data_IF_478166616221
#
_entry.id   IF_478166616221
#
_cell.length_a   1.000
_cell.length_b   1.000
_cell.length_c   1.000
_cell.angle_alpha   90.00
_cell.angle_beta   90.00
_cell.angle_gamma   90.00
#
_symmetry.space_group_name_H-M   'P 1'
#
loop_
_entity.id
_entity.type
_entity.pdbx_description
1 polymer ?
#
# COMPACT_ATOMS: atom_id res chain seq x y z
N UNK A 1 4.28 -8.05 -23.33
CA UNK A 1 3.27 -9.09 -22.61
C UNK A 1 2.73 -8.41 -21.63
N UNK A 2 1.77 -8.12 -21.17
CA UNK A 2 0.16 -7.74 -20.20
C UNK A 2 0.46 -8.66 -18.56
N UNK A 3 0.29 -7.64 -17.76
CA UNK A 3 0.13 -8.63 -16.63
C UNK A 3 -0.90 -9.32 -16.17
N UNK A 4 -2.33 -8.81 -17.27
CA UNK A 4 -3.52 -8.92 -17.59
C UNK A 4 -3.49 -10.48 -18.72
N UNK A 5 -2.56 -10.09 -19.35
CA UNK A 5 -2.39 -10.75 -20.96
C UNK A 5 -1.47 -12.70 -20.10
N UNK A 6 -0.94 -12.70 -19.32
CA UNK A 6 -0.13 -13.75 -18.53
C UNK A 6 -0.63 -13.77 -17.46
N UNK A 7 -1.36 -13.24 -16.70
CA UNK A 7 -2.18 -13.60 -15.25
C UNK A 7 -3.51 -12.47 -15.70
N UNK A 8 -4.51 -13.56 -16.46
CA UNK A 8 -5.76 -12.88 -16.59
C UNK A 8 -6.76 -12.27 -15.33
N UNK A 9 -6.31 -12.64 -14.45
CA UNK A 9 -6.73 -12.11 -12.83
C UNK A 9 -5.96 -10.78 -11.81
N UNK A 10 -5.20 -10.33 -12.58
CA UNK A 10 -3.99 -9.50 -12.08
C UNK A 10 -4.84 -8.03 -12.33
N UNK A 11 -5.32 -7.67 -12.96
CA UNK A 11 -5.67 -6.45 -13.12
C UNK A 11 -7.13 -6.40 -11.80
N UNK A 12 -7.49 -7.40 -11.49
CA UNK A 12 -8.38 -7.62 -10.15
C UNK A 12 -7.85 -6.99 -8.64
N UNK A 13 -6.27 -7.52 -8.55
CA UNK A 13 -5.72 -7.38 -7.96
C UNK A 13 -5.59 -5.59 -7.28
N UNK A 14 -5.53 -4.98 -8.15
CA UNK A 14 -5.61 -3.21 -8.13
C UNK A 14 -6.85 -3.35 -7.00
N UNK A 15 -8.16 -3.70 -7.48
CA UNK A 15 -9.53 -3.52 -6.51
C UNK A 15 -9.08 -4.14 -5.08
N UNK A 16 -8.52 -5.31 -5.15
CA UNK A 16 -8.60 -6.28 -4.05
C UNK A 16 -7.88 -5.88 -3.09
N UNK A 17 -6.60 -5.02 -3.55
CA UNK A 17 -5.69 -4.44 -2.64
C UNK A 17 -6.33 -2.54 -2.04
N UNK A 18 -6.81 -2.14 -3.05
CA UNK A 18 -7.19 -0.95 -3.19
C UNK A 18 -8.26 -0.60 -1.98
N UNK A 19 -9.49 -1.68 -2.05
CA UNK A 19 -10.46 -1.99 -0.88
C UNK A 19 -9.71 -2.25 -0.02
N UNK A 20 -8.96 -3.27 0.48
CA UNK A 20 -8.79 -3.87 1.47
C UNK A 20 -7.74 -2.87 2.38
N UNK A 21 -6.65 -1.94 1.80
CA UNK A 21 -5.97 -1.03 2.16
C UNK A 21 -6.93 0.06 2.87
N UNK A 22 -7.78 0.31 1.93
CA UNK A 22 -8.96 1.55 2.20
C UNK A 22 -9.33 1.43 3.03
N UNK A 23 -10.04 0.12 3.32
CA UNK A 23 -11.12 0.09 4.58
C UNK A 23 -10.25 -0.76 5.74
N UNK A 24 -9.28 -1.14 5.93
CA UNK A 24 -8.07 -1.76 7.08
C UNK A 24 -7.47 -0.29 7.44
N UNK A 25 -7.11 0.66 6.78
CA UNK A 25 -6.96 1.83 7.17
C UNK A 25 -7.73 3.20 7.93
N UNK A 26 -8.66 2.74 7.44
CA UNK A 26 -10.35 3.61 7.75
C UNK A 26 -10.33 2.99 9.00
N UNK A 27 -10.67 1.34 9.79
CA UNK A 27 -10.69 0.89 10.46
C UNK A 27 -9.58 0.88 11.64
N UNK A 28 -8.07 1.37 11.40
CA UNK A 28 -7.58 1.30 11.75
C UNK A 28 -7.96 2.54 12.88
N UNK A 29 -7.69 3.67 11.91
CA UNK A 29 -8.12 5.05 12.20
C UNK A 29 -8.99 5.48 13.05
N UNK A 30 -10.27 4.39 13.17
CA UNK A 30 -11.54 4.86 13.78
C UNK A 30 -10.96 3.84 15.16
N UNK A 31 -9.99 2.87 15.01
CA UNK A 31 -9.37 2.30 16.59
C UNK A 31 -8.63 3.32 16.72
N UNK A 32 -7.60 4.39 16.39
CA UNK A 32 -7.05 5.08 17.09
C UNK A 32 -7.78 6.50 17.08
N UNK A 33 -8.82 7.10 16.77
CA UNK A 33 -9.41 8.26 17.73
C UNK A 33 -10.48 7.90 18.52
N UNK A 34 -10.94 6.99 18.33
CA UNK A 34 -12.14 6.14 19.33
C UNK A 34 -11.92 5.09 20.31
N UNK A 35 -11.12 4.73 19.85
CA UNK A 35 -10.16 3.47 20.81
C UNK A 35 -10.76 1.93 20.21
N UNK A 36 -10.15 0.93 20.00
CA UNK A 36 -10.08 -0.62 19.67
C UNK A 36 -10.89 -1.37 20.59
N UNK A 37 -12.38 -0.74 20.17
CA UNK A 37 -13.55 -1.42 20.50
C UNK A 37 -13.55 -3.46 20.60
N UNK A 38 -14.35 -4.44 20.88
CA UNK A 38 -14.38 -5.22 20.31
C UNK A 38 -14.98 -5.56 18.61
N UNK A 39 -15.99 -4.72 18.40
CA UNK A 39 -16.85 -4.60 16.98
C UNK A 39 -15.24 -4.17 15.80
N UNK A 40 -14.35 -2.89 16.44
CA UNK A 40 -13.38 -2.68 15.61
C UNK A 40 -12.00 -4.09 15.19
N UNK A 41 -12.10 -4.01 16.55
CA UNK A 41 -10.98 -5.29 16.36
C UNK A 41 -11.45 -6.04 15.68
N UNK A 42 -12.83 -7.27 15.70
CA UNK A 42 -13.60 -7.75 14.64
C UNK A 42 -13.62 -7.24 13.48
N UNK A 43 -13.91 -5.70 13.00
CA UNK A 43 -13.88 -5.74 11.64
C UNK A 43 -12.46 -5.88 10.96
N UNK A 44 -11.06 -4.98 12.10
CA UNK A 44 -10.17 -5.60 11.33
C UNK A 44 -9.52 -7.05 11.15
N UNK A 45 -9.85 -7.98 11.99
CA UNK A 45 -9.77 -9.30 11.56
C UNK A 45 -10.40 -9.55 10.42
N UNK A 46 -11.40 -9.26 10.32
CA UNK A 46 -12.76 -9.80 8.99
C UNK A 46 -11.94 -9.00 7.83
N UNK A 47 -10.99 -7.64 8.06
CA UNK A 47 -10.57 -7.01 6.63
C UNK A 47 -9.86 -7.22 6.11
N UNK A 48 -8.55 -7.51 7.69
CA UNK A 48 -7.45 -8.14 6.71
C UNK A 48 -7.47 -9.80 6.68
N UNK A 49 -8.53 -10.54 7.16
CA UNK A 49 -8.11 -12.19 6.72
C UNK A 49 -8.99 -12.22 5.50
N UNK A 50 -9.63 -11.87 5.52
CA UNK A 50 -10.50 -11.48 3.89
C UNK A 50 -9.70 -10.74 3.03
N UNK A 51 -9.27 -9.88 3.16
CA UNK A 51 -8.20 -9.28 2.41
C UNK A 51 -7.19 -10.34 1.41
N UNK A 52 -6.48 -11.36 2.75
CA UNK A 52 -5.27 -12.46 2.62
C UNK A 52 -6.14 -13.01 2.01
N UNK A 53 -7.06 -13.73 2.69
CA UNK A 53 -7.95 -14.90 1.85
C UNK A 53 -8.20 -14.42 0.19
N UNK A 54 -8.86 -13.07 -0.21
CA UNK A 54 -9.35 -12.94 -1.42
C UNK A 54 -7.71 -12.89 -1.81
N UNK A 55 -6.67 -12.24 -2.11
CA UNK A 55 -5.36 -12.02 -2.20
C UNK A 55 -4.70 -13.82 -2.99
N UNK A 56 -4.87 -14.80 -1.88
CA UNK A 56 -4.40 -15.58 -1.71
C UNK A 56 -5.60 -16.43 -2.72
N UNK A 57 -6.08 -15.87 -3.37
CA UNK A 57 -7.15 -16.82 -4.47
C UNK A 57 -6.92 -16.05 -5.70
N UNK A 58 -6.50 -14.92 -5.27
CA UNK A 58 -6.36 -14.45 -6.97
C UNK A 58 -4.57 -14.72 -7.43
N UNK A 59 -3.71 -15.08 -6.29
CA UNK A 59 -2.29 -14.97 -6.88
C UNK A 59 -2.04 -16.73 -7.21
N UNK A 60 -3.04 -17.33 -6.55
CA UNK A 60 -2.93 -18.91 -6.57
C UNK A 60 -2.56 -19.04 -7.78
N UNK A 61 -2.74 -19.21 -8.84
CA UNK A 61 -1.83 -19.43 -10.94
C UNK A 61 -0.87 -18.00 -10.85
N UNK A 62 -0.23 -17.52 -9.97
CA UNK A 62 1.21 -17.24 -10.46
C UNK A 62 1.94 -17.85 -10.00
N UNK A 63 2.86 -18.34 -11.44
CA UNK A 63 4.30 -18.69 -11.48
C UNK A 63 4.88 -17.45 -11.57
N UNK A 64 6.31 -16.93 -10.36
CA UNK A 64 7.08 -16.52 -10.23
C UNK A 64 8.40 -16.36 -11.22
N UNK A 65 8.37 -15.97 -12.40
CA UNK A 65 10.18 -16.67 -13.38
C UNK A 65 11.25 -16.39 -12.45
N UNK A 66 11.73 -17.85 -12.64
CA UNK A 66 12.90 -18.26 -11.90
C UNK A 66 14.47 -17.72 -12.40
N UNK A 67 14.67 -16.96 -13.52
CA UNK A 67 15.28 -16.45 -14.27
C UNK A 67 16.30 -15.13 -13.90
N UNK A 68 17.42 -14.80 -13.75
CA UNK A 68 17.78 -13.88 -13.95
C UNK A 68 17.83 -12.24 -13.28
N UNK A 69 16.54 -12.42 -12.52
CA UNK A 69 15.82 -10.91 -11.99
C UNK A 69 15.57 -11.17 -10.88
N UNK A 70 15.36 -10.03 -10.02
CA UNK A 70 14.95 -9.77 -8.41
C UNK A 70 13.57 -10.31 -8.28
N UNK A 71 13.59 -11.49 -7.64
CA UNK A 71 12.17 -11.86 -7.00
C UNK A 71 11.07 -10.82 -6.62
N UNK A 72 9.81 -10.84 -6.28
CA UNK A 72 8.80 -10.53 -5.87
C UNK A 72 9.13 -10.95 -4.23
N UNK A 73 9.20 -12.17 -4.26
CA UNK A 73 9.38 -12.40 -2.64
C UNK A 73 10.28 -11.46 -1.37
N UNK A 74 11.94 -11.47 -2.02
CA UNK A 74 12.91 -10.54 -2.23
C UNK A 74 12.51 -8.78 -1.92
N UNK A 75 12.04 -8.58 -3.16
CA UNK A 75 10.72 -7.03 -2.74
C UNK A 75 10.07 -7.06 -1.56
N UNK A 76 9.27 -8.14 -1.37
CA UNK A 76 8.37 -8.30 0.16
C UNK A 76 9.19 -8.10 1.14
N UNK A 77 10.42 -8.82 1.20
CA UNK A 77 11.24 -8.44 2.18
C UNK A 77 12.12 -7.75 2.55
N UNK A 78 12.17 -6.47 1.10
CA UNK A 78 13.08 -5.26 1.35
C UNK A 78 11.99 -4.31 1.69
N UNK A 79 10.68 -4.42 1.12
CA UNK A 79 9.58 -3.65 2.19
C UNK A 79 9.58 -3.74 3.48
N UNK A 80 9.38 -5.05 3.64
CA UNK A 80 8.62 -5.57 5.26
C UNK A 80 10.32 -4.64 6.41
N UNK A 81 11.36 -5.13 5.90
CA UNK A 81 12.98 -4.35 6.40
C UNK A 81 12.73 -3.15 6.96
N UNK A 82 12.49 -2.69 5.26
CA UNK A 82 12.42 -0.62 5.24
C UNK A 82 11.34 -0.65 6.07
N UNK A 83 9.88 -1.25 6.78
CA UNK A 83 9.22 -0.48 7.14
C UNK A 83 9.35 -1.43 8.83
N UNK A 84 9.99 -1.79 8.83
CA UNK A 84 10.82 -2.44 10.13
C UNK A 84 11.89 -1.38 10.52
N UNK A 85 12.73 -1.23 9.41
CA UNK A 85 13.90 0.08 10.53
C UNK A 85 13.02 1.19 10.64
N UNK A 86 12.54 1.85 9.80
CA UNK A 86 11.37 3.18 9.89
C UNK A 86 11.00 2.93 11.43
N UNK A 87 10.18 1.90 11.82
CA UNK A 87 9.54 1.46 12.86
C UNK A 87 10.63 1.69 14.37
N UNK A 88 11.49 1.07 14.11
CA UNK A 88 12.66 0.59 15.00
C UNK A 88 13.60 2.53 15.22
N UNK A 89 13.72 2.83 14.13
CA UNK A 89 14.45 4.53 14.11
C UNK A 89 13.64 5.27 14.47
N UNK A 90 12.73 5.04 14.44
CA UNK A 90 11.57 6.28 14.78
C UNK A 90 11.39 6.24 16.33
N UNK A 91 11.01 4.84 16.94
CA UNK A 91 10.78 4.77 18.34
C UNK A 91 11.48 5.25 19.67
N UNK A 92 12.88 5.85 19.23
CA UNK A 92 13.58 6.17 20.19
C UNK A 92 13.69 7.78 20.14
N UNK A 93 13.17 8.19 19.09
CA UNK A 93 13.08 9.91 18.72
C UNK A 93 11.33 10.07 18.67
N UNK A 94 10.92 9.68 18.86
CA UNK A 94 9.23 9.98 19.24
C UNK A 94 8.55 10.47 20.47
N UNK A 95 9.14 10.53 21.30
CA UNK A 95 9.10 11.00 22.76
C UNK A 95 9.49 12.72 22.33
N UNK A 96 10.51 12.72 21.54
CA UNK A 96 11.16 14.33 21.12
C UNK A 96 9.84 15.21 20.30
N UNK A 97 9.30 14.66 19.98
CA UNK A 97 8.06 15.26 18.46
C UNK A 97 6.29 14.69 19.63
N UNK A 98 6.69 14.16 20.51
CA UNK A 98 5.23 14.13 21.26
C UNK A 98 4.17 15.34 21.30
N UNK A 99 2.93 15.79 20.63
CA UNK A 99 2.57 16.92 21.32
C UNK A 99 2.49 17.72 19.99
N UNK A 100 3.12 17.67 18.68
CA UNK A 100 3.01 17.89 17.59
C UNK A 100 2.47 17.93 16.66
N UNK A 101 2.66 16.11 15.92
CA UNK A 101 2.78 15.61 15.16
C UNK A 101 3.12 13.75 14.94
N UNK A 102 2.71 13.51 15.90
CA UNK A 102 3.85 11.74 16.17
C UNK A 102 2.85 11.11 15.41
N UNK A 103 2.09 11.17 15.15
CA UNK A 103 0.98 10.08 14.72
C UNK A 103 1.44 10.31 13.10
N UNK A 104 0.77 11.42 12.45
CA UNK A 104 0.83 11.51 11.02
C UNK A 104 2.73 11.22 10.94
N UNK A 105 3.77 11.60 11.59
CA UNK A 105 4.49 11.68 10.95
C UNK A 105 5.19 9.90 10.46
N UNK A 106 4.42 9.36 11.62
CA UNK A 106 4.98 7.61 11.55
C UNK A 106 4.41 7.15 10.26
N UNK A 107 3.19 7.74 9.87
CA UNK A 107 2.32 7.42 8.84
C UNK A 107 2.91 8.33 6.88
N UNK A 108 3.28 9.31 7.46
CA UNK A 108 4.26 9.89 6.22
C UNK A 108 5.68 9.13 5.99
N UNK A 109 6.43 8.27 7.06
CA UNK A 109 7.86 7.56 7.06
C UNK A 109 6.61 6.15 6.33
N UNK A 110 5.90 5.56 6.78
CA UNK A 110 5.46 4.26 6.44
C UNK A 110 4.74 4.53 4.65
N UNK A 111 4.17 5.64 4.61
CA UNK A 111 3.78 6.03 3.05
C UNK A 111 5.40 6.11 2.22
N UNK A 112 5.98 6.80 2.55
CA UNK A 112 7.51 6.49 1.78
C UNK A 112 8.65 5.33 1.49
N UNK A 113 8.11 4.55 2.49
CA UNK A 113 8.63 3.10 2.30
C UNK A 113 7.95 2.59 1.59
N UNK A 114 6.40 2.73 1.51
CA UNK A 114 5.51 2.44 -0.06
C UNK A 114 5.93 3.21 -1.05
N UNK A 115 5.88 4.13 -0.99
CA UNK A 115 5.89 4.76 -2.40
C UNK A 115 7.29 4.29 -2.98
N UNK A 116 8.44 4.45 -2.41
CA UNK A 116 9.51 3.77 -2.52
C UNK A 116 9.45 2.23 -3.72
N UNK A 117 9.02 1.57 -2.75
CA UNK A 117 8.80 -0.12 -2.65
C UNK A 117 7.60 0.39 -4.19
N UNK A 118 6.43 0.53 -4.82
CA UNK A 118 5.71 1.11 -5.33
C UNK A 118 6.58 1.33 -7.08
N UNK A 119 7.50 2.46 -6.83
CA UNK A 119 8.29 2.76 -7.75
C UNK A 119 9.25 1.40 -8.45
N UNK A 120 9.88 1.23 -7.52
CA UNK A 120 10.69 -0.21 -7.39
C UNK A 120 9.77 -1.67 -7.94
N UNK A 121 8.97 -1.84 -7.59
CA UNK A 121 8.35 -2.86 -8.07
C UNK A 121 7.95 -2.14 -9.69
N UNK A 122 8.05 -1.22 -10.07
CA UNK A 122 7.86 -0.89 -11.72
C UNK A 122 8.97 -0.86 -12.54
N UNK A 123 9.93 -1.00 -11.42
CA UNK A 123 11.32 -0.99 -12.53
C UNK A 123 11.30 -2.59 -12.20
N UNK A 124 10.99 -3.37 -11.92
CA UNK A 124 10.89 -4.47 -11.53
C UNK A 124 10.32 -5.38 -12.65
N UNK A 125 8.78 -5.04 -12.96
CA UNK A 125 7.88 -5.24 -13.91
C UNK A 125 8.70 -5.02 -15.63
N UNK A 126 9.47 -4.08 -15.30
CA UNK A 126 10.46 -3.33 -16.51
C UNK A 126 11.60 -4.32 -16.99
N UNK A 127 11.96 -5.10 -15.64
CA UNK A 127 13.01 -6.58 -16.03
C UNK A 127 12.63 -7.26 -16.28
N UNK A 128 11.39 -7.64 -15.96
CA UNK A 128 10.11 -9.13 -16.53
C UNK A 128 9.75 -8.71 -17.97
N UNK A 129 10.08 -7.67 -18.79
CA UNK A 129 9.75 -7.39 -19.52
C UNK A 129 7.75 -7.48 -19.95
N UNK A 130 7.50 -6.72 -18.69
CA UNK A 130 6.13 -6.50 -18.71
C UNK A 130 5.96 -5.40 -19.14
N UNK A 131 4.30 -5.34 -19.81
CA UNK A 131 3.72 -4.20 -20.87
C UNK A 131 3.67 -2.94 -19.61
N UNK A 132 4.39 -1.78 -20.63
CA UNK A 132 5.19 -0.25 -19.72
C UNK A 132 3.87 0.11 -19.24
N UNK A 133 2.62 0.18 -19.52
CA UNK A 133 1.40 0.44 -19.15
C UNK A 133 1.23 0.57 -17.77
N UNK A 134 1.59 -1.06 -16.98
CA UNK A 134 1.69 -1.74 -16.02
C UNK A 134 2.59 -1.05 -14.76
N UNK A 135 3.84 -0.92 -15.75
CA UNK A 135 4.78 -0.26 -15.12
C UNK A 135 4.80 1.28 -14.52
N UNK A 136 4.28 2.07 -15.69
CA UNK A 136 3.42 3.69 -15.46
C UNK A 136 2.89 3.15 -14.26
N UNK A 137 1.93 2.02 -13.82
CA UNK A 137 0.76 2.34 -12.61
C UNK A 137 1.57 1.67 -10.99
N UNK A 138 2.40 0.92 -11.25
CA UNK A 138 3.54 1.16 -10.42
C UNK A 138 4.36 2.43 -9.88
N UNK A 139 4.69 2.96 -10.67
CA UNK A 139 5.54 4.44 -11.31
C UNK A 139 4.67 5.42 -10.43
N UNK A 140 3.70 5.67 -10.94
CA UNK A 140 2.38 6.98 -10.65
C UNK A 140 1.76 6.46 -9.33
N UNK A 141 1.32 5.75 -9.14
CA UNK A 141 1.15 5.20 -7.48
C UNK A 141 2.17 5.32 -6.56
N UNK A 142 3.57 4.99 -6.57
CA UNK A 142 4.73 5.38 -5.97
C UNK A 142 4.59 7.09 -6.00
N UNK A 143 4.53 7.41 -7.10
CA UNK A 143 4.72 9.30 -6.46
C UNK A 143 3.30 9.79 -6.29
N UNK A 144 2.48 9.57 -6.14
CA UNK A 144 1.43 9.89 -5.82
C UNK A 144 0.96 9.50 -4.10
N UNK A 145 1.51 8.36 -3.86
CA UNK A 145 1.25 8.10 -2.11
C UNK A 145 2.87 9.12 -1.74
N UNK A 146 4.18 9.20 -2.37
CA UNK A 146 4.99 9.74 -1.66
C UNK A 146 4.38 11.75 -1.58
N UNK A 147 3.23 11.86 -2.70
CA UNK A 147 2.72 13.35 -2.81
C UNK A 147 2.13 13.19 -1.36
N UNK A 148 0.79 12.77 -1.42
CA UNK A 148 -0.11 12.61 -0.58
C UNK A 148 0.44 12.55 0.72
N UNK A 149 1.07 11.42 1.00
CA UNK A 149 2.47 11.22 2.55
C UNK A 149 3.19 12.41 3.29
N UNK A 150 3.52 13.43 1.99
CA UNK A 150 4.11 14.46 2.31
C UNK A 150 3.06 15.94 2.49
N UNK A 151 2.20 15.60 2.10
CA UNK A 151 1.28 16.62 1.71
C UNK A 151 0.13 16.73 3.51
N UNK A 152 0.47 15.51 3.73
CA UNK A 152 -1.15 14.91 5.01
C UNK A 152 -0.39 15.76 6.31
N UNK A 153 0.91 16.05 6.77
CA UNK A 153 1.26 16.72 7.58
C UNK A 153 0.64 18.13 7.60
N UNK A 154 0.50 18.47 6.65
CA UNK A 154 0.12 20.49 5.93
C UNK A 154 -1.47 20.34 6.28
N UNK A 155 -2.50 19.35 6.12
CA UNK A 155 -3.85 19.38 5.89
C UNK A 155 -4.54 19.18 7.55
N UNK A 156 -4.70 20.40 8.32
CA UNK A 156 -5.59 19.99 9.59
C UNK A 156 -6.53 19.86 9.45
N UNK A 157 -7.72 19.85 8.78
CA UNK A 157 -8.75 18.98 8.57
C UNK A 157 -8.54 17.42 8.66
N UNK A 158 -7.85 17.00 8.01
CA UNK A 158 -7.33 15.43 8.46
C UNK A 158 -6.48 15.13 9.42
N UNK A 159 -5.58 16.13 10.10
CA UNK A 159 -5.23 15.42 11.28
C UNK A 159 -5.62 14.34 12.22
N UNK A 160 -6.77 14.07 12.82
CA UNK A 160 -7.19 13.07 13.55
C UNK A 160 -7.71 11.97 12.26
N UNK A 161 -8.01 12.09 11.21
CA UNK A 161 -8.53 11.52 9.81
C UNK A 161 -7.00 11.12 8.79
N UNK A 162 -6.15 11.03 9.31
CA UNK A 162 -4.82 10.91 8.51
C UNK A 162 -4.84 9.49 7.59
N UNK A 163 -5.20 8.39 8.41
CA UNK A 163 -5.19 7.11 8.82
C UNK A 163 -6.41 6.73 7.15
N UNK A 164 -7.32 6.85 7.56
CA UNK A 164 -8.42 7.02 6.50
C UNK A 164 -8.05 7.81 5.36
N UNK A 165 -7.32 8.81 5.05
CA UNK A 165 -7.16 9.80 4.20
C UNK A 165 -6.26 8.81 2.99
N UNK A 166 -5.57 8.91 4.12
CA UNK A 166 -4.14 7.98 2.92
C UNK A 166 -4.46 6.29 2.52
N UNK A 167 -5.39 5.91 3.24
CA UNK A 167 -6.31 4.27 2.47
C UNK A 167 -6.79 4.79 1.44
N UNK A 168 -7.74 6.00 1.57
CA UNK A 168 -8.67 6.17 0.66
C UNK A 168 -8.12 6.91 -0.46
N UNK A 169 -7.05 7.48 -0.59
CA UNK A 169 -6.50 8.06 -1.37
C UNK A 169 -5.48 6.96 -2.34
N UNK A 170 -5.01 6.20 -1.41
CA UNK A 170 -4.32 4.64 -1.87
C UNK A 170 -5.62 3.79 -2.52
N UNK A 171 -6.49 3.50 -2.17
CA UNK A 171 -8.07 3.02 -2.77
C UNK A 171 -8.36 3.55 -4.27
N UNK A 172 -8.12 5.24 -3.97
CA UNK A 172 -8.80 6.24 -5.35
C UNK A 172 -7.48 5.19 -6.13
N UNK A 173 -6.90 5.46 -6.45
CA UNK A 173 -5.71 5.33 -7.06
C UNK A 173 -5.91 4.01 -7.37
N UNK A 174 -5.89 2.77 -7.07
CA UNK A 174 -5.99 1.52 -7.48
C UNK A 174 -7.18 1.05 -7.87
N UNK A 175 -8.48 1.83 -7.80
CA UNK A 175 -9.73 1.66 -8.52
C UNK A 175 -9.44 2.39 -10.31
N UNK A 176 -8.37 3.85 -9.85
CA UNK A 176 -8.67 4.24 -11.37
C UNK A 176 -7.78 3.44 -12.06
N UNK A 177 -6.17 3.22 -11.21
CA UNK A 177 -5.74 2.24 -12.22
C UNK A 177 -6.37 0.79 -12.56
N UNK A 178 -6.97 -0.16 -12.08
CA UNK A 178 -7.99 -0.80 -12.37
C UNK A 178 -8.87 -0.71 -13.64
N UNK A 179 -9.18 0.39 -13.28
CA UNK A 179 -10.40 0.92 -14.73
C UNK A 179 -9.77 1.26 -15.64
N UNK A 180 -7.98 2.28 -15.41
CA UNK A 180 -7.36 2.45 -16.99
C UNK A 180 -7.03 0.78 -17.20
N UNK A 181 -6.72 0.14 -17.04
CA UNK A 181 -5.77 -1.13 -17.10
C UNK A 181 -6.49 -1.74 -17.45
N UNK A 182 -7.70 -2.51 -17.44
CA UNK A 182 -9.30 -3.23 -17.68
C UNK A 182 -9.40 -2.93 -18.73
N UNK A 183 -9.34 -1.43 -19.60
CA UNK A 183 -9.59 -1.16 -20.67
C UNK A 183 -8.50 -0.99 -21.58
N UNK A 184 -7.28 -1.85 -21.37
CA UNK A 184 -6.32 -1.91 -22.56
C UNK A 184 -6.13 -3.03 -22.27
#
# INVERSE_FOLDING_TARGET
>A
MGLSESHPYWWRWWLVEGLGVALGFTLFNVGFVYGFSIPVIVGLVAVFGGHQYVLSRVQRSYEEPTTGVPGWGRWHVGVYAGLLAWIVGFWPVQSSVEGVAETPLIWVGAGIVMGVAFVYMGQLLGAYDIRSADQYAFYVGGFWLLAVSAALPWIPAVENWSFATLGLAYGLYCVVAYVVLARR
#
